data_IF_199698629249
#
_entry.id   IF_199698629249
#
_cell.length_a   1.000
_cell.length_b   1.000
_cell.length_c   1.000
_cell.angle_alpha   90.00
_cell.angle_beta   90.00
_cell.angle_gamma   90.00
#
_symmetry.space_group_name_H-M   'P 1'
#
loop_
_entity.id
_entity.type
_entity.pdbx_description
1 polymer ?
#
# COMPACT_ATOMS: atom_id res chain seq x y z
N UNK A 1 17.73 9.07 -11.04
CA UNK A 1 17.17 8.04 -10.29
C UNK A 1 16.39 7.19 -10.87
N UNK A 2 17.46 5.78 -10.95
CA UNK A 2 17.29 4.46 -11.71
C UNK A 2 15.69 4.49 -12.07
N UNK A 3 15.10 3.97 -12.52
CA UNK A 3 13.35 3.48 -13.11
C UNK A 3 13.66 1.57 -12.27
N UNK A 4 13.64 1.44 -11.44
CA UNK A 4 13.43 0.11 -11.56
C UNK A 4 12.67 -0.74 -12.39
N UNK A 5 13.11 -1.63 -13.05
CA UNK A 5 12.61 -2.55 -13.93
C UNK A 5 11.57 -3.86 -12.96
N UNK A 6 10.15 -3.19 -12.99
CA UNK A 6 8.93 -3.75 -12.18
C UNK A 6 8.83 -5.05 -13.04
N UNK A 7 8.52 -6.28 -12.32
CA UNK A 7 7.88 -7.71 -12.78
C UNK A 7 6.70 -7.80 -11.49
N UNK A 8 5.73 -8.76 -11.72
CA UNK A 8 4.72 -8.81 -10.89
C UNK A 8 5.01 -9.78 -9.82
N UNK A 9 6.27 -10.38 -10.29
CA UNK A 9 7.27 -11.24 -8.77
C UNK A 9 7.71 -10.36 -7.68
N UNK A 10 7.89 -9.05 -8.13
CA UNK A 10 8.15 -7.97 -6.51
C UNK A 10 7.31 -7.65 -5.91
N UNK A 11 5.77 -8.33 -6.08
CA UNK A 11 4.64 -7.70 -4.87
C UNK A 11 4.93 -8.17 -3.83
N UNK A 12 4.56 -7.63 -2.89
CA UNK A 12 4.85 -8.30 -1.46
C UNK A 12 3.48 -9.69 -1.31
N UNK A 13 3.77 -10.87 -1.21
CA UNK A 13 3.04 -11.57 -0.84
C UNK A 13 2.66 -11.69 0.73
N UNK A 14 1.50 -11.76 1.24
CA UNK A 14 1.12 -11.60 2.51
C UNK A 14 -0.44 -12.86 2.72
N UNK A 15 0.03 -13.16 3.74
CA UNK A 15 -1.01 -13.98 4.48
C UNK A 15 -2.08 -13.42 5.38
N UNK A 16 -3.41 -13.59 5.09
CA UNK A 16 -4.53 -13.12 6.39
C UNK A 16 -4.91 -14.20 7.36
N UNK A 17 -5.25 -13.95 8.76
CA UNK A 17 -5.70 -15.18 9.25
C UNK A 17 -7.21 -14.98 8.90
N UNK A 18 -7.86 -14.52 8.37
CA UNK A 18 -9.61 -14.77 8.51
C UNK A 18 -9.71 -13.74 6.87
N UNK A 19 -10.94 -14.28 6.21
CA UNK A 19 -10.86 -13.45 4.64
C UNK A 19 -11.25 -12.42 4.96
N UNK A 20 -12.17 -11.82 5.89
CA UNK A 20 -12.83 -10.80 6.42
C UNK A 20 -11.91 -9.39 6.59
N UNK A 21 -10.35 -10.28 7.33
CA UNK A 21 -9.20 -9.23 7.04
C UNK A 21 -9.40 -8.07 6.20
N UNK A 22 -9.40 -8.69 4.88
CA UNK A 22 -9.17 -8.07 3.87
C UNK A 22 -9.85 -6.64 4.12
N UNK A 23 -11.10 -6.81 4.33
CA UNK A 23 -11.79 -5.22 4.77
C UNK A 23 -10.96 -4.55 5.27
N UNK A 24 -10.52 -5.22 7.00
CA UNK A 24 -10.28 -4.50 7.81
C UNK A 24 -8.54 -3.59 7.46
N UNK A 25 -8.27 -4.25 6.61
CA UNK A 25 -7.02 -4.19 6.05
C UNK A 25 -6.64 -3.06 4.69
N UNK A 26 -7.83 -3.21 4.19
CA UNK A 26 -8.42 -2.29 2.84
C UNK A 26 -8.61 -0.87 3.60
N UNK A 27 -9.14 -1.09 4.67
CA UNK A 27 -9.81 0.14 5.30
C UNK A 27 -8.15 1.11 5.76
N UNK A 28 -8.02 0.30 6.28
CA UNK A 28 -6.53 0.49 7.32
C UNK A 28 -5.79 1.18 6.59
N UNK A 29 -5.47 0.43 5.22
CA UNK A 29 -4.51 0.98 5.08
C UNK A 29 -4.95 2.79 3.93
N UNK A 30 -6.19 2.62 4.06
CA UNK A 30 -6.68 4.28 3.28
C UNK A 30 -6.47 5.18 4.15
N UNK A 31 -5.77 4.73 5.89
CA UNK A 31 -5.57 5.69 6.64
C UNK A 31 -3.84 6.10 6.37
N UNK A 32 -3.01 5.42 5.69
CA UNK A 32 -1.51 5.92 6.42
C UNK A 32 -1.24 5.69 4.40
N UNK A 33 0.01 6.46 4.74
CA UNK A 33 0.59 6.71 3.27
C UNK A 33 1.48 8.43 3.62
N UNK A 34 1.82 8.85 2.61
CA UNK A 34 2.60 10.09 3.25
C UNK A 34 1.50 11.43 2.63
N UNK A 35 1.55 11.94 3.71
CA UNK A 35 0.81 13.28 4.11
C UNK A 35 1.65 14.78 3.31
N UNK A 36 0.79 15.36 2.82
CA UNK A 36 0.70 16.80 2.43
C UNK A 36 0.57 17.52 3.50
N UNK A 37 0.98 18.35 4.42
CA UNK A 37 1.13 18.99 5.94
C UNK A 37 -0.05 20.76 5.42
N UNK A 38 1.04 21.29 4.11
CA UNK A 38 0.15 22.23 3.67
C UNK A 38 -0.88 22.42 3.03
N UNK A 39 -1.82 20.82 2.73
CA UNK A 39 -3.07 20.42 2.15
C UNK A 39 -3.74 19.93 3.00
N UNK A 40 -3.03 19.60 4.54
CA UNK A 40 -3.87 18.41 5.25
C UNK A 40 -4.76 17.35 4.76
N UNK A 41 -3.65 16.63 3.65
CA UNK A 41 -3.70 15.71 2.95
C UNK A 41 -3.00 14.50 3.08
N UNK A 42 -4.07 13.21 2.75
CA UNK A 42 -2.50 11.80 3.34
C UNK A 42 -3.10 11.34 1.71
N UNK A 43 -2.23 11.41 0.78
CA UNK A 43 -2.50 10.14 -0.30
C UNK A 43 -1.71 8.43 0.39
N UNK A 44 -2.84 7.86 0.07
CA UNK A 44 -2.88 6.46 0.90
C UNK A 44 -1.45 5.82 -0.61
N UNK A 45 -0.90 5.33 0.27
CA UNK A 45 0.70 5.15 -0.62
C UNK A 45 0.28 3.28 -1.37
N UNK A 46 -0.47 2.36 -0.34
CA UNK A 46 -0.55 0.91 -0.73
C UNK A 46 -1.94 0.40 -0.48
N UNK A 47 -1.87 -0.83 -1.26
CA UNK A 47 -3.29 -1.47 -1.41
C UNK A 47 -3.44 -2.94 -0.79
N UNK A 48 -4.19 -3.50 -0.78
CA UNK A 48 -4.09 -4.77 -0.37
C UNK A 48 -5.09 -5.33 -1.97
N UNK A 49 -4.24 -6.42 -2.23
CA UNK A 49 -4.10 -6.90 -3.65
C UNK A 49 -4.79 -8.58 -3.04
N UNK A 50 -6.41 -9.06 -4.17
CA UNK A 50 -6.16 -10.39 -3.98
C UNK A 50 -6.24 -10.88 -5.64
N UNK A 51 -5.04 -11.82 -5.64
CA UNK A 51 -5.33 -12.29 -6.93
C UNK A 51 -4.65 -14.13 -6.90
N UNK A 52 -5.20 -14.63 -7.70
CA UNK A 52 -5.36 -16.45 -7.57
C UNK A 52 -5.53 -17.06 -5.96
N UNK A 53 -6.42 -16.55 -5.45
CA UNK A 53 -6.16 -17.02 -4.44
C UNK A 53 -5.13 -16.80 -3.18
N UNK A 54 -4.01 -15.67 -3.67
CA UNK A 54 -3.24 -15.14 -2.63
C UNK A 54 -3.37 -13.36 -2.41
N UNK A 55 -2.52 -13.09 -1.24
CA UNK A 55 -2.70 -11.78 -1.02
C UNK A 55 -1.23 -10.98 -1.31
N UNK A 56 -1.51 -9.63 -1.52
CA UNK A 56 -0.55 -8.90 -1.48
C UNK A 56 -0.69 -7.43 -1.00
N UNK A 57 0.80 -6.89 -1.06
CA UNK A 57 0.59 -5.36 -0.05
C UNK A 57 1.19 -5.16 -1.25
N UNK A 58 0.58 -3.98 -2.38
CA UNK A 58 1.57 -3.33 -2.96
C UNK A 58 1.42 -1.89 -2.92
N UNK A 59 2.35 -1.15 -3.58
CA UNK A 59 1.92 0.11 -3.58
C UNK A 59 1.75 0.91 -4.69
N UNK A 60 0.63 2.13 -4.86
CA UNK A 60 -0.25 2.16 -5.82
C UNK A 60 0.69 2.43 -7.56
N UNK A 61 2.03 2.66 -7.34
CA UNK A 61 2.96 2.43 -8.33
C UNK A 61 2.59 1.05 -9.17
N UNK A 62 2.86 0.17 -8.19
CA UNK A 62 2.77 -1.46 -8.91
C UNK A 62 1.77 -1.91 -9.46
N UNK A 63 0.30 -0.96 -8.75
CA UNK A 63 -0.65 -0.97 -9.72
C UNK A 63 -0.95 -0.78 -11.64
N UNK A 64 -0.20 1.24 -10.60
CA UNK A 64 -0.11 1.02 -12.58
C UNK A 64 0.40 0.66 -13.54
N UNK A 65 1.71 -0.32 -13.22
CA UNK A 65 2.60 -1.19 -13.73
C UNK A 65 1.54 -2.37 -14.10
N UNK A 66 1.10 -3.07 -13.35
CA UNK A 66 -0.06 -4.14 -13.17
C UNK A 66 -0.64 -3.76 -14.37
N UNK A 67 -1.23 -2.57 -14.70
CA UNK A 67 -2.32 -2.12 -16.26
C UNK A 67 -1.43 -1.74 -17.47
N UNK A 68 -0.23 -1.74 -17.00
CA UNK A 68 0.63 -1.84 -18.41
C UNK A 68 0.97 -0.29 -18.69
N UNK A 69 0.66 0.28 -17.71
CA UNK A 69 1.08 2.18 -17.65
C UNK A 69 2.61 2.16 -17.03
N UNK A 70 2.96 3.42 -17.31
CA UNK A 70 4.10 4.14 -17.04
C UNK A 70 4.29 4.10 -15.20
N UNK A 71 4.80 3.82 -14.81
CA UNK A 71 4.87 3.81 -13.20
C UNK A 71 6.35 3.93 -12.89
N UNK A 72 6.76 5.36 -12.94
CA UNK A 72 7.94 5.87 -11.92
C UNK A 72 8.08 5.20 -10.87
N UNK A 73 8.44 3.92 -10.80
CA UNK A 73 8.27 3.02 -9.26
C UNK A 73 10.02 3.15 -9.22
N UNK A 74 10.27 3.88 -7.67
CA UNK A 74 11.56 4.23 -7.14
C UNK A 74 12.06 2.38 -5.80
N UNK A 75 12.88 2.40 -5.59
CA UNK A 75 13.26 1.48 -4.38
C UNK A 75 12.79 1.97 -3.02
N UNK A 76 12.53 3.98 -2.95
CA UNK A 76 11.67 4.02 -1.67
C UNK A 76 10.57 3.55 -1.86
N UNK A 77 9.68 3.52 -3.12
CA UNK A 77 8.07 3.15 -3.00
C UNK A 77 8.32 1.81 -2.08
N UNK A 78 9.16 0.22 -2.91
CA UNK A 78 9.10 -0.77 -2.37
C UNK A 78 9.55 -0.55 -0.98
N UNK A 79 10.35 0.39 -0.64
CA UNK A 79 11.18 0.47 0.85
C UNK A 79 9.92 0.72 2.01
N UNK A 80 9.09 1.85 1.95
CA UNK A 80 8.10 2.25 2.09
C UNK A 80 6.21 1.57 2.24
N UNK A 81 6.31 0.51 1.47
CA UNK A 81 5.19 -0.99 0.79
C UNK A 81 5.86 -1.50 2.51
N UNK A 82 6.95 -2.01 2.31
CA UNK A 82 7.66 -2.99 3.32
C UNK A 82 7.59 -2.50 4.56
N UNK A 83 7.77 -1.44 4.91
CA UNK A 83 7.79 -0.52 6.23
C UNK A 83 5.84 -0.53 6.74
N UNK A 84 4.64 -0.11 5.68
CA UNK A 84 4.01 -0.29 5.89
C UNK A 84 3.34 -1.89 6.05
N UNK A 85 3.62 -2.59 5.36
CA UNK A 85 3.59 -4.52 6.06
C UNK A 85 3.69 -4.85 6.81
N UNK A 86 5.06 -4.55 7.77
CA UNK A 86 5.64 -4.59 8.57
C UNK A 86 5.06 -4.08 10.32
N UNK A 87 4.10 -2.74 9.81
CA UNK A 87 3.15 -2.47 10.51
C UNK A 87 2.27 -3.10 10.78
N UNK A 88 1.46 -3.62 9.48
CA UNK A 88 0.16 -4.53 9.76
C UNK A 88 0.41 -5.92 10.37
N UNK A 89 2.09 -6.16 10.11
CA UNK A 89 2.19 -7.55 10.73
C UNK A 89 2.15 -6.64 12.10
N UNK A 90 2.73 -5.79 12.63
CA UNK A 90 3.11 -5.79 14.04
C UNK A 90 1.92 -6.00 14.83
N UNK A 91 1.20 -5.51 13.97
CA UNK A 91 -0.54 -5.24 14.72
C UNK A 91 -1.46 -6.44 14.48
N UNK A 92 -0.72 -7.45 13.64
CA UNK A 92 -1.11 -8.45 14.00
C UNK A 92 -2.70 -9.12 12.77
N UNK A 93 -2.72 -8.30 11.75
CA UNK A 93 -3.91 -8.04 10.85
C UNK A 93 -2.96 -8.62 9.73
N UNK A 94 -1.85 -9.17 9.52
CA UNK A 94 -1.51 -10.19 8.34
C UNK A 94 -0.28 -10.50 8.29
N UNK A 95 0.12 -11.61 7.90
CA UNK A 95 1.94 -12.12 7.79
C UNK A 95 2.62 -12.16 6.40
N UNK A 96 3.40 -11.32 6.65
CA UNK A 96 4.46 -11.00 5.61
C UNK A 96 5.03 -13.10 5.12
N UNK A 97 5.64 -13.12 3.80
CA UNK A 97 5.69 -14.21 3.30
C UNK A 97 6.70 -14.38 2.46
N UNK A 98 7.81 -14.92 3.32
CA UNK A 98 9.64 -14.58 2.49
C UNK A 98 10.38 -13.77 3.70
N UNK A 99 11.81 -13.72 3.36
CA UNK A 99 12.77 -12.47 3.29
C UNK A 99 12.39 -11.44 4.01
N UNK A 100 13.45 -11.14 5.23
CA UNK A 100 13.40 -9.47 5.97
C UNK A 100 13.82 -8.80 4.63
N UNK A 101 12.55 -7.78 4.26
CA UNK A 101 12.37 -6.60 3.22
C UNK A 101 12.83 -5.52 3.73
N UNK A 102 13.48 -4.69 2.87
CA UNK A 102 14.26 -3.56 3.41
C UNK A 102 13.22 -2.73 3.05
N UNK A 103 13.46 -1.31 4.52
CA UNK A 103 12.75 -0.95 4.85
C UNK A 103 12.69 0.71 5.22
N UNK A 104 12.01 1.75 4.66
CA UNK A 104 11.96 2.76 4.97
C UNK A 104 11.83 3.69 6.13
N UNK A 105 12.55 4.51 6.25
CA UNK A 105 12.16 5.15 8.19
C UNK A 105 10.96 5.26 8.38
N UNK A 106 10.15 5.31 9.25
CA UNK A 106 9.23 5.50 10.08
C UNK A 106 8.59 7.01 9.50
N UNK A 107 9.79 7.51 9.80
CA UNK A 107 9.37 9.31 9.76
C UNK A 107 8.71 9.90 7.92
N UNK A 108 8.79 8.58 7.49
CA UNK A 108 8.55 8.89 5.55
C UNK A 108 6.94 8.43 5.40
N UNK A 109 6.38 8.08 6.38
CA UNK A 109 4.84 7.38 7.09
C UNK A 109 4.17 8.07 7.61
N UNK A 110 3.26 8.83 7.45
CA UNK A 110 2.05 9.24 8.64
C UNK A 110 1.27 8.15 8.19
N UNK A 111 0.62 7.86 9.54
CA UNK A 111 -0.52 6.73 10.12
C UNK A 111 -1.59 7.96 10.90
N UNK A 112 -2.57 7.68 10.23
CA UNK A 112 -3.74 8.48 11.05
C UNK A 112 -4.26 7.72 12.02
N UNK A 113 -4.71 8.21 13.01
CA UNK A 113 -5.99 6.90 13.82
C UNK A 113 -7.33 7.58 13.19
N UNK A 114 -8.14 6.49 13.89
CA UNK A 114 -9.56 6.65 13.38
C UNK A 114 -9.87 7.82 14.31
N UNK A 115 -9.56 8.28 14.72
CA UNK A 115 -10.21 9.60 15.81
C UNK A 115 -9.72 10.73 14.48
N UNK A 116 -8.58 10.86 14.06
CA UNK A 116 -7.89 11.72 13.24
C UNK A 116 -7.95 11.42 11.96
N UNK A 117 -8.92 10.87 11.14
CA UNK A 117 -9.09 10.43 9.75
C UNK A 117 -10.07 11.96 9.11
N UNK A 118 -10.98 12.31 10.20
CA UNK A 118 -11.83 13.41 9.48
C UNK A 118 -11.03 14.69 9.70
N UNK A 119 -10.07 14.64 10.11
CA UNK A 119 -9.24 16.11 10.24
C UNK A 119 -8.12 16.19 8.67
N UNK A 120 -8.46 14.83 8.12
CA UNK A 120 -7.59 14.82 6.83
C UNK A 120 -8.56 14.52 5.83
N UNK A 121 -7.66 15.06 4.76
CA UNK A 121 -8.37 14.53 2.83
C UNK A 121 -7.54 13.34 3.19
N UNK A 122 -8.51 12.32 2.84
CA UNK A 122 -8.01 11.18 2.42
C UNK A 122 -8.05 10.64 0.90
N UNK A 123 -6.73 11.06 0.27
CA UNK A 123 -6.87 10.81 -1.07
C UNK A 123 -6.09 9.46 -1.79
N UNK A 124 -6.73 8.86 -2.27
CA UNK A 124 -6.24 7.44 -3.22
C UNK A 124 -5.66 7.63 -4.80
N UNK A 125 -4.92 7.78 -4.73
CA UNK A 125 -4.24 7.75 -5.85
C UNK A 125 -4.43 6.56 -7.33
N UNK A 126 -4.86 5.54 -6.12
CA UNK A 126 -5.15 4.34 -7.42
C UNK A 126 -6.74 3.76 -7.01
N UNK A 127 -7.68 3.91 -8.25
CA UNK A 127 -8.73 3.32 -7.74
C UNK A 127 -8.68 1.91 -7.91
N UNK A 128 -8.64 0.51 -7.34
CA UNK A 128 -8.97 -0.54 -7.93
C UNK A 128 -10.16 -0.81 -8.20
N UNK A 129 -10.39 -1.36 -9.67
CA UNK A 129 -11.81 -1.47 -10.26
C UNK A 129 -12.68 -0.16 -10.38
N UNK A 130 -12.21 0.70 -10.92
CA UNK A 130 -13.23 1.61 -11.41
C UNK A 130 -14.02 1.07 -12.86
N UNK A 131 -15.30 0.52 -12.83
CA UNK A 131 -16.23 1.02 -13.57
C UNK A 131 -15.46 1.22 -14.94
N UNK A 132 -15.34 0.79 -15.87
CA UNK A 132 -15.34 1.40 -17.52
C UNK A 132 -16.76 2.43 -16.83
N UNK A 133 -16.26 3.38 -17.60
CA UNK A 133 -17.31 4.72 -17.85
C UNK A 133 -17.28 4.48 -19.01
N UNK A 134 -17.92 4.09 -19.65
CA UNK A 134 -18.00 3.93 -21.30
C UNK A 134 -18.41 5.32 -22.00
#
# INVERSE_FOLDING_TARGET
>A
MEDLKWTPDLMLEVKLKEADDFLKIRETLSRIGVASRKERRLYQSCHILHKQGRYFIVHFKELFALDGKQANLSQNDLQRRNTIASLLQDWELLEIIGDDVDKAPLSQIKVLSYKEKDDWELETKYSIGKKRME
#
